data_IF_080373943712
#
_entry.id   IF_080373943712
#
_cell.length_a   1.000
_cell.length_b   1.000
_cell.length_c   1.000
_cell.angle_alpha   90.00
_cell.angle_beta   90.00
_cell.angle_gamma   90.00
#
_symmetry.space_group_name_H-M   'P 1'
#
loop_
_entity.id
_entity.type
_entity.pdbx_description
1 polymer ?
#
# COMPACT_ATOMS: atom_id res chain seq x y z
N UNK A 1 -19.75 -6.48 -13.61
CA UNK A 1 -18.92 -7.52 -13.14
C UNK A 1 -17.18 -7.62 -13.78
N UNK A 2 -17.34 -8.01 -15.13
CA UNK A 2 -16.43 -7.58 -15.77
C UNK A 2 -15.15 -6.31 -15.87
N UNK A 3 -16.51 -5.23 -15.60
CA UNK A 3 -16.00 -3.81 -15.97
C UNK A 3 -15.32 -3.89 -14.71
N UNK A 4 -15.65 -4.05 -13.47
CA UNK A 4 -15.24 -3.62 -11.96
C UNK A 4 -13.87 -4.37 -12.00
N UNK A 5 -14.04 -5.63 -11.98
CA UNK A 5 -12.49 -6.60 -12.00
C UNK A 5 -11.72 -5.90 -12.71
N UNK A 6 -11.85 -5.31 -14.03
CA UNK A 6 -10.51 -4.43 -14.65
C UNK A 6 -10.41 -3.34 -13.98
N UNK A 7 -11.25 -2.32 -13.26
CA UNK A 7 -11.50 -1.00 -12.43
C UNK A 7 -10.00 -1.51 -11.32
N UNK A 8 -10.72 -2.77 -10.86
CA UNK A 8 -9.79 -3.11 -10.06
C UNK A 8 -8.63 -3.52 -9.96
N UNK A 9 -8.12 -4.33 -11.48
CA UNK A 9 -6.62 -4.88 -11.93
C UNK A 9 -5.89 -3.08 -12.12
N UNK A 10 -6.35 -2.11 -12.58
CA UNK A 10 -6.10 -0.71 -12.93
C UNK A 10 -5.39 -0.37 -11.88
N UNK A 11 -6.24 0.00 -10.89
CA UNK A 11 -5.72 0.79 -9.53
C UNK A 11 -5.38 -0.30 -8.76
N UNK A 12 -4.90 -1.51 -9.01
CA UNK A 12 -3.99 -2.11 -8.04
C UNK A 12 -2.61 -2.21 -8.61
N UNK A 13 -2.62 -2.30 -10.24
CA UNK A 13 -1.15 -1.82 -10.63
C UNK A 13 -0.57 -0.79 -10.77
N UNK A 14 -1.73 0.17 -10.75
CA UNK A 14 -1.34 1.70 -10.62
C UNK A 14 -0.83 1.75 -8.83
N UNK A 15 -1.05 1.36 -8.10
CA UNK A 15 -0.48 1.22 -6.67
C UNK A 15 0.67 0.58 -6.52
N UNK A 16 0.53 -0.80 -7.41
CA UNK A 16 2.14 -1.57 -7.31
C UNK A 16 3.00 -0.14 -7.98
N UNK A 17 3.01 -0.10 -8.90
CA UNK A 17 3.90 0.86 -9.75
C UNK A 17 4.21 2.37 -9.37
N UNK A 18 3.10 2.91 -8.00
CA UNK A 18 3.94 3.94 -7.73
C UNK A 18 4.66 3.40 -6.20
N UNK A 19 4.42 2.43 -5.32
CA UNK A 19 5.22 1.74 -4.38
C UNK A 19 6.73 1.06 -5.16
N UNK A 20 6.41 0.93 -6.34
CA UNK A 20 7.60 0.14 -7.28
C UNK A 20 8.90 1.81 -7.52
N UNK A 21 8.03 2.91 -7.51
CA UNK A 21 8.94 4.11 -8.03
C UNK A 21 9.53 4.78 -6.88
N UNK A 22 8.84 4.90 -5.95
CA UNK A 22 9.16 5.38 -4.34
C UNK A 22 10.57 4.60 -4.22
N UNK A 23 10.05 3.45 -4.38
CA UNK A 23 11.27 2.40 -3.57
C UNK A 23 12.47 2.84 -4.88
N UNK A 24 12.45 2.53 -6.00
CA UNK A 24 13.41 2.79 -6.79
C UNK A 24 13.94 4.28 -6.73
N UNK A 25 13.53 5.34 -6.47
CA UNK A 25 13.79 6.83 -6.50
C UNK A 25 14.39 7.03 -5.07
N UNK A 26 13.75 6.51 -4.12
CA UNK A 26 14.06 6.61 -2.65
C UNK A 26 13.64 7.93 -2.58
N UNK A 27 12.53 8.74 -3.38
CA UNK A 27 11.50 9.87 -3.02
C UNK A 27 11.20 10.27 -2.12
N UNK A 28 10.76 10.04 -0.79
CA UNK A 28 9.99 10.07 0.27
C UNK A 28 8.62 11.41 -0.55
N UNK A 29 9.48 12.36 -0.58
CA UNK A 29 8.31 13.39 -0.67
C UNK A 29 7.58 13.88 -1.65
N UNK A 30 7.44 12.12 -2.51
CA UNK A 30 6.56 12.07 -3.73
C UNK A 30 4.96 11.71 -2.71
N UNK A 31 5.60 10.74 -1.55
CA UNK A 31 4.21 11.06 -0.71
C UNK A 31 3.63 12.12 0.00
N UNK A 32 2.49 12.39 -0.23
CA UNK A 32 2.07 13.68 -0.01
C UNK A 32 1.68 13.59 1.47
N UNK A 33 1.87 12.89 2.34
CA UNK A 33 1.21 12.75 3.67
C UNK A 33 2.69 12.35 4.51
N UNK A 34 3.62 12.32 4.49
CA UNK A 34 5.29 12.23 4.68
C UNK A 34 6.08 13.50 5.19
N UNK A 35 5.49 14.33 6.48
CA UNK A 35 6.99 15.07 6.54
C UNK A 35 7.98 14.51 6.58
N UNK A 36 8.86 14.87 5.39
CA UNK A 36 10.73 14.28 5.54
C UNK A 36 11.42 14.95 6.21
N UNK A 37 11.15 16.30 6.21
CA UNK A 37 11.85 17.18 6.95
C UNK A 37 12.46 16.80 7.98
N UNK A 38 12.16 16.11 9.08
CA UNK A 38 12.90 15.84 10.16
C UNK A 38 13.21 14.48 10.18
N UNK A 39 13.49 13.79 8.89
CA UNK A 39 13.92 12.31 8.60
C UNK A 39 15.29 12.09 7.62
N UNK A 40 15.95 11.67 9.10
CA UNK A 40 17.27 11.46 8.25
C UNK A 40 17.55 10.58 6.80
N UNK A 41 18.07 11.23 5.97
CA UNK A 41 18.19 10.80 4.74
C UNK A 41 18.76 9.20 4.61
N UNK A 42 19.44 8.92 5.82
CA UNK A 42 20.03 7.21 5.96
C UNK A 42 18.88 6.40 6.18
N UNK A 43 17.94 6.91 6.80
CA UNK A 43 16.79 5.98 6.95
C UNK A 43 15.72 6.14 5.58
N UNK A 44 15.64 6.93 4.65
CA UNK A 44 15.15 6.93 3.51
C UNK A 44 14.84 5.91 2.63
N UNK A 45 15.67 4.99 2.72
CA UNK A 45 16.17 3.26 1.94
C UNK A 45 15.25 2.60 2.73
N UNK A 46 15.19 2.68 3.91
CA UNK A 46 14.82 1.68 4.68
C UNK A 46 12.84 1.79 4.65
N UNK A 47 12.46 3.28 4.75
CA UNK A 47 11.00 3.30 4.69
C UNK A 47 10.57 3.33 3.27
N UNK A 48 11.33 3.49 2.04
CA UNK A 48 11.37 3.26 0.77
C UNK A 48 10.75 2.11 0.36
N UNK A 49 11.44 1.08 1.05
CA UNK A 49 11.65 -0.45 1.54
C UNK A 49 10.47 -0.60 2.00
N UNK A 50 9.57 -0.12 3.10
CA UNK A 50 8.98 -0.56 3.89
C UNK A 50 7.61 -0.54 2.89
N UNK A 51 6.93 1.28 2.38
CA UNK A 51 6.19 1.52 1.64
C UNK A 51 6.20 0.66 0.80
N UNK A 52 6.86 0.50 0.10
CA UNK A 52 6.87 -0.82 -1.13
C UNK A 52 6.25 -2.05 -0.60
N UNK A 53 6.84 -2.62 0.55
CA UNK A 53 6.20 -3.95 0.69
C UNK A 53 4.73 -3.85 0.95
N UNK A 54 4.17 -2.43 1.82
CA UNK A 54 3.02 -2.67 1.81
C UNK A 54 2.16 -2.35 0.70
N UNK A 55 2.84 -1.61 -0.06
CA UNK A 55 2.21 -1.14 -1.70
C UNK A 55 2.18 -2.74 -2.67
N UNK A 56 2.64 -3.48 -2.22
CA UNK A 56 2.31 -4.56 -2.51
C UNK A 56 1.33 -5.53 -2.06
N UNK A 57 0.91 -5.53 -0.76
CA UNK A 57 0.27 -6.12 0.05
C UNK A 57 -1.35 -5.18 -0.33
N UNK A 58 -1.75 -3.89 0.03
CA UNK A 58 -2.36 -3.11 -0.59
C UNK A 58 -3.08 -3.00 -1.79
N UNK A 59 -2.06 -3.48 -3.07
CA UNK A 59 -2.41 -3.99 -4.27
C UNK A 59 -3.09 -4.83 -4.75
N UNK A 60 -2.46 -6.32 -4.12
CA UNK A 60 -3.40 -7.59 -3.78
C UNK A 60 -4.60 -7.28 -2.91
N UNK A 61 -4.49 -6.79 -2.46
CA UNK A 61 -5.90 -7.17 -1.08
C UNK A 61 -6.80 -6.35 -2.42
N UNK A 62 -6.48 -4.85 -2.70
CA UNK A 62 -7.57 -4.19 -2.90
C UNK A 62 -8.14 -5.18 -4.53
N UNK A 63 -7.26 -5.92 -4.89
CA UNK A 63 -7.60 -6.85 -6.33
C UNK A 63 -8.65 -7.81 -5.77
N UNK A 64 -8.14 -8.49 -4.71
CA UNK A 64 -9.48 -9.64 -4.56
C UNK A 64 -10.44 -8.95 -3.71
N UNK A 65 -10.03 -7.85 -3.04
CA UNK A 65 -11.38 -7.01 -2.47
C UNK A 65 -12.49 -7.06 -4.05
N UNK A 66 -11.90 -6.49 -5.13
CA UNK A 66 -12.88 -6.03 -6.38
C UNK A 66 -13.42 -7.38 -7.12
N UNK A 67 -12.50 -8.79 -6.74
CA UNK A 67 -12.82 -9.84 -7.16
C UNK A 67 -14.28 -10.52 -6.37
N UNK A 68 -13.37 -10.16 -4.78
CA UNK A 68 -14.44 -11.06 -3.72
C UNK A 68 -15.93 -10.02 -4.12
N UNK A 69 -16.04 -8.92 -4.05
CA UNK A 69 -17.02 -8.06 -4.07
C UNK A 69 -18.12 -8.52 -4.94
N UNK A 70 -17.37 -8.90 -6.57
CA UNK A 70 -18.31 -9.84 -7.50
C UNK A 70 -18.83 -11.46 -7.13
N UNK A 71 -18.31 -11.82 -6.02
CA UNK A 71 -18.92 -13.36 -5.64
C UNK A 71 -19.45 -13.44 -4.32
N UNK A 72 -19.27 -12.22 -3.50
CA UNK A 72 -19.64 -12.51 -1.71
C UNK A 72 -18.92 -11.26 -1.09
N UNK A 73 -20.43 -10.83 -0.42
CA UNK A 73 -19.94 -9.71 0.60
C UNK A 73 -18.43 -10.16 2.12
N UNK A 74 -19.18 -11.63 1.97
CA UNK A 74 -18.91 -12.06 3.16
C UNK A 74 -17.20 -11.94 3.25
N UNK A 75 -16.57 -12.62 1.83
CA UNK A 75 -15.21 -12.62 1.50
C UNK A 75 -14.60 -11.41 1.43
N UNK A 76 -15.63 -10.08 1.08
CA UNK A 76 -15.07 -9.32 0.79
C UNK A 76 -14.69 -7.98 2.33
N UNK A 77 -15.80 -8.63 3.43
CA UNK A 77 -15.33 -8.18 4.88
C UNK A 77 -14.28 -8.54 5.60
N UNK A 78 -13.83 -9.89 5.26
CA UNK A 78 -12.71 -10.52 5.63
C UNK A 78 -11.19 -9.65 4.90
N UNK A 79 -11.23 -9.51 3.71
CA UNK A 79 -10.28 -8.76 2.72
C UNK A 79 -10.23 -7.63 3.57
N UNK A 80 -11.19 -6.64 3.85
CA UNK A 80 -11.19 -5.37 4.45
C UNK A 80 -10.62 -5.09 5.95
N UNK A 81 -11.02 -6.06 6.51
CA UNK A 81 -10.38 -6.67 7.96
C UNK A 81 -8.75 -6.30 8.12
N UNK A 82 -8.41 -7.16 7.31
CA UNK A 82 -7.00 -7.57 6.67
C UNK A 82 -6.17 -6.54 6.18
N UNK A 83 -6.68 -5.97 5.24
CA UNK A 83 -6.38 -4.52 4.29
C UNK A 83 -6.07 -3.58 6.23
N UNK A 84 -6.81 -3.29 7.14
CA UNK A 84 -6.88 -2.77 8.27
C UNK A 84 -5.74 -2.84 8.66
N UNK A 85 -5.91 -4.37 9.16
CA UNK A 85 -4.16 -5.17 9.79
C UNK A 85 -2.62 -4.49 9.65
N UNK A 86 -3.13 -4.77 8.59
CA UNK A 86 -1.70 -4.40 7.73
C UNK A 86 -1.43 -3.06 7.51
N UNK A 87 -2.35 -1.76 7.58
CA UNK A 87 -2.25 -0.96 7.44
C UNK A 87 -1.67 -0.23 9.04
N UNK A 88 -2.39 -0.59 9.97
CA UNK A 88 -1.70 -0.32 11.22
C UNK A 88 -0.58 -1.19 11.67
N UNK A 89 -0.17 -2.37 11.11
CA UNK A 89 1.18 -2.74 11.34
C UNK A 89 2.36 -1.98 10.66
N UNK A 90 2.09 -1.38 9.52
CA UNK A 90 2.86 -0.27 8.77
C UNK A 90 2.70 1.07 9.46
N UNK A 91 1.98 1.83 10.46
CA UNK A 91 2.14 2.76 10.63
C UNK A 91 3.08 2.60 12.02
N UNK A 92 2.50 1.46 12.99
CA UNK A 92 3.23 1.42 13.84
C UNK A 92 4.75 1.01 13.60
N UNK A 93 5.06 0.60 12.78
CA UNK A 93 6.12 -0.30 12.15
C UNK A 93 6.95 1.30 11.74
N UNK A 94 6.78 1.85 10.39
CA UNK A 94 6.92 3.57 10.37
C UNK A 94 7.18 4.37 11.63
N UNK A 95 6.40 4.39 12.36
CA UNK A 95 6.67 5.26 13.42
C UNK A 95 7.77 4.95 14.65
N UNK A 96 7.94 3.45 14.87
CA UNK A 96 9.18 2.92 15.45
C UNK A 96 10.67 3.21 14.37
N UNK A 97 10.62 3.32 13.44
CA UNK A 97 11.54 4.00 12.54
C UNK A 97 11.76 5.29 12.71
N UNK A 98 11.18 6.24 12.71
CA UNK A 98 11.19 7.85 12.74
C UNK A 98 11.12 8.64 14.10
N UNK A 99 10.88 7.60 14.98
CA UNK A 99 11.51 8.50 16.44
C UNK A 99 13.11 7.31 17.16
#
# INVERSE_FOLDING_TARGET
>A
MYIDIIIGAVISLVMYSFGLYVYKTNNLNIIASIDTSDIPKETWPIIAKLFYKISIVVSFTLFVLYVSFSFSYFLTLIAIILLFLELIYFYVKFKSITK
#
